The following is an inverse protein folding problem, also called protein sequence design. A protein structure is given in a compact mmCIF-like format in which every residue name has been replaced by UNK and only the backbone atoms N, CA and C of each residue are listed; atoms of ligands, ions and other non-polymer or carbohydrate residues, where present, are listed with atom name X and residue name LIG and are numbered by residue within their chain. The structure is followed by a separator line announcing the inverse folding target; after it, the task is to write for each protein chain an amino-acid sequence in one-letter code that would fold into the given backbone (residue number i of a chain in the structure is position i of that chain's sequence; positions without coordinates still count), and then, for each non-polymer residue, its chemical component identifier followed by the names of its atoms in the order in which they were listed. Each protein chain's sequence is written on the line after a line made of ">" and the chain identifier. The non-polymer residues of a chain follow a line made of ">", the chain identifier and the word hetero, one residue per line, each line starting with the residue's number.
data_IF_547040066315
#
_entry.id   IF_547040066315
#
_cell.length_a   1.000
_cell.length_b   1.000
_cell.length_c   1.000
_cell.angle_alpha   90.00
_cell.angle_beta   90.00
_cell.angle_gamma   90.00
#
_symmetry.space_group_name_H-M   'P 1'
#
loop_
_entity.id
_entity.type
_entity.pdbx_description
1 polymer ?
#
# COMPACT_ATOMS: atom_id res chain seq x y z
N UNK A 1 -13.46 4.91 -5.57
CA UNK A 1 -13.00 5.70 -4.75
C UNK A 1 -13.02 6.90 -4.75
N UNK A 2 -13.56 7.91 -5.90
CA UNK A 2 -14.17 9.22 -5.57
C UNK A 2 -15.69 9.55 -4.98
N UNK A 3 -16.42 8.77 -4.98
CA UNK A 3 -17.44 8.61 -4.30
C UNK A 3 -17.33 8.37 -2.92
N UNK A 4 -16.63 7.56 -2.56
CA UNK A 4 -16.41 7.36 -1.19
C UNK A 4 -15.54 8.89 -0.34
N UNK A 5 -14.69 9.10 -1.25
CA UNK A 5 -13.97 10.52 -0.66
C UNK A 5 -14.80 11.24 -0.57
N UNK A 6 -15.59 11.43 -1.73
CA UNK A 6 -17.15 13.04 -1.74
C UNK A 6 -18.08 12.57 -0.24
N UNK A 7 -18.23 10.99 -0.74
CA UNK A 7 -19.10 11.32 0.98
C UNK A 7 -18.66 11.27 2.23
N UNK A 8 -17.60 11.06 2.24
CA UNK A 8 -16.87 11.25 3.50
C UNK A 8 -16.29 12.76 3.70
N UNK A 9 -16.47 13.14 3.28
CA UNK A 9 -16.33 14.48 2.97
C UNK A 9 -17.50 15.73 3.60
N UNK A 10 -18.54 14.98 2.73
CA UNK A 10 -19.94 15.22 2.87
C UNK A 10 -20.20 15.32 4.52
N UNK A 11 -19.71 13.70 5.26
CA UNK A 11 -20.45 13.54 6.19
C UNK A 11 -19.20 14.25 7.52
N UNK A 12 -17.92 14.33 7.71
CA UNK A 12 -17.40 15.24 7.72
C UNK A 12 -17.19 16.55 8.21
N UNK A 13 -17.90 17.69 7.16
CA UNK A 13 -17.74 18.79 7.30
C UNK A 13 -19.67 18.85 7.83
N UNK A 14 -20.47 18.28 6.82
CA UNK A 14 -21.90 19.04 6.80
C UNK A 14 -22.68 18.03 8.05
N UNK A 15 -22.39 16.82 8.32
CA UNK A 15 -22.98 16.31 9.36
C UNK A 15 -22.97 16.21 9.90
N UNK A 16 -21.41 16.60 10.73
CA UNK A 16 -20.75 17.35 12.07
C UNK A 16 -21.55 18.82 12.21
N UNK A 17 -21.54 19.36 11.26
CA UNK A 17 -21.72 20.53 11.57
C UNK A 17 -23.27 20.89 11.79
N UNK A 18 -24.08 19.96 11.27
CA UNK A 18 -25.36 20.21 11.69
C UNK A 18 -26.05 19.59 13.12
N UNK A 19 -25.05 18.54 13.61
CA UNK A 19 -25.15 17.88 14.88
C UNK A 19 -24.88 19.04 16.08
N UNK A 20 -23.33 19.49 15.57
CA UNK A 20 -22.85 20.36 16.45
C UNK A 20 -24.22 21.35 17.08
N UNK A 21 -24.69 22.18 15.75
CA UNK A 21 -25.48 23.10 15.72
C UNK A 21 -26.75 23.08 16.07
N UNK A 22 -27.01 21.93 16.42
CA UNK A 22 -28.49 21.53 16.84
C UNK A 22 -28.24 21.00 18.40
N UNK A 23 -27.03 20.57 19.12
CA UNK A 23 -26.70 20.50 20.27
C UNK A 23 -26.13 21.87 20.80
N UNK A 24 -25.79 22.79 20.38
CA UNK A 24 -25.75 24.05 21.08
C UNK A 24 -26.95 24.89 21.08
N UNK A 25 -27.68 25.00 19.89
CA UNK A 25 -29.27 25.01 20.10
C UNK A 25 -30.09 24.71 21.09
N UNK A 26 -29.93 23.65 21.67
CA UNK A 26 -30.77 22.76 23.15
C UNK A 26 -29.66 23.09 24.34
N UNK A 27 -28.26 23.76 24.53
CA UNK A 27 -28.06 24.27 25.24
C UNK A 27 -26.64 22.92 26.01
N UNK A 28 -27.00 21.50 25.13
CA UNK A 28 -26.30 20.40 25.70
C UNK A 28 -24.63 20.53 25.83
N UNK A 29 -24.40 21.59 25.03
CA UNK A 29 -22.62 21.75 24.93
C UNK A 29 -22.43 22.79 25.99
N UNK A 30 -22.92 23.19 26.74
CA UNK A 30 -22.61 24.34 27.88
C UNK A 30 -21.09 24.05 28.60
N UNK A 31 -21.70 22.45 29.18
CA UNK A 31 -20.83 21.43 29.84
C UNK A 31 -20.35 20.78 29.65
N UNK A 32 -20.02 20.14 28.39
CA UNK A 32 -18.70 19.37 27.97
C UNK A 32 -17.48 19.74 27.76
N UNK A 33 -16.79 19.21 28.94
CA UNK A 33 -15.52 18.65 29.19
C UNK A 33 -14.82 17.72 28.18
N UNK A 34 -13.81 18.82 27.58
CA UNK A 34 -13.15 17.57 26.57
C UNK A 34 -11.50 16.91 27.11
N UNK A 35 -11.88 17.50 28.55
CA UNK A 35 -10.15 16.64 29.14
C UNK A 35 -10.65 15.58 30.27
N UNK A 36 -10.11 14.78 29.71
CA UNK A 36 -10.12 13.07 30.91
C UNK A 36 -9.02 13.51 32.17
N UNK A 37 -9.77 12.76 32.92
CA UNK A 37 -8.91 12.75 34.38
C UNK A 37 -7.18 12.64 34.34
N UNK A 38 -6.54 12.24 33.13
CA UNK A 38 -5.41 12.19 32.69
C UNK A 38 -4.81 13.16 31.84
N UNK A 39 -5.99 13.53 31.15
CA UNK A 39 -5.49 14.92 30.26
C UNK A 39 -5.58 16.07 30.76
N UNK A 40 -6.08 16.27 31.90
CA UNK A 40 -6.84 17.78 32.75
C UNK A 40 -5.34 18.65 33.12
N UNK A 41 -4.72 18.10 33.45
CA UNK A 41 -3.66 18.50 33.94
C UNK A 41 -1.94 18.11 33.09
N UNK A 42 -2.17 17.40 31.67
CA UNK A 42 -0.78 17.00 31.10
C UNK A 42 -0.23 18.49 30.57
N UNK A 43 -1.06 19.29 29.94
CA UNK A 43 -0.52 20.48 29.52
C UNK A 43 -0.76 21.77 30.04
N UNK A 44 -1.15 22.03 31.24
CA UNK A 44 -1.47 23.66 32.26
C UNK A 44 0.10 24.24 32.65
N UNK A 45 0.76 23.84 32.37
CA UNK A 45 1.66 24.46 32.74
C UNK A 45 2.85 23.60 31.84
N UNK A 46 3.56 23.42 30.50
CA UNK A 46 4.48 23.02 30.30
C UNK A 46 5.77 24.01 30.34
N UNK A 47 6.63 23.71 31.50
CA UNK A 47 7.60 24.17 31.61
C UNK A 47 8.79 23.76 30.41
N UNK A 48 8.39 23.71 29.13
CA UNK A 48 9.64 23.29 28.00
C UNK A 48 9.19 24.00 27.32
N UNK A 49 10.66 25.08 27.16
CA UNK A 49 11.26 25.94 26.05
C UNK A 49 10.64 25.30 25.00
N UNK A 50 10.38 25.42 24.60
CA UNK A 50 9.82 25.47 22.82
C UNK A 50 10.72 26.06 21.58
N UNK A 51 10.96 27.41 21.73
CA UNK A 51 11.83 27.72 21.51
C UNK A 51 13.74 27.79 21.38
N UNK A 52 14.03 26.84 22.80
CA UNK A 52 15.04 26.66 22.64
C UNK A 52 15.36 25.40 22.27
N UNK A 53 14.10 24.14 21.99
CA UNK A 53 14.28 23.24 21.89
C UNK A 53 13.90 23.15 20.51
N UNK A 54 13.86 23.85 19.19
CA UNK A 54 13.70 24.12 17.96
C UNK A 54 14.92 22.95 17.09
N UNK A 55 16.10 23.65 18.18
CA UNK A 55 17.08 22.83 17.25
C UNK A 55 16.93 21.32 17.13
N UNK A 56 16.90 21.01 18.58
CA UNK A 56 16.31 19.36 18.32
C UNK A 56 15.47 18.89 17.26
N UNK A 57 14.21 19.51 17.59
CA UNK A 57 13.02 19.46 16.74
C UNK A 57 13.52 19.45 15.43
N UNK A 58 14.38 19.96 15.10
CA UNK A 58 15.09 19.61 13.04
C UNK A 58 15.80 18.74 13.36
N UNK A 59 16.55 18.41 14.25
CA UNK A 59 17.84 17.28 13.90
C UNK A 59 17.53 16.20 13.81
N UNK A 60 16.19 16.06 14.79
CA UNK A 60 15.66 14.30 14.80
C UNK A 60 14.61 14.13 13.29
N UNK A 61 14.01 14.88 12.78
CA UNK A 61 13.52 14.33 11.54
C UNK A 61 14.57 14.97 10.38
N UNK A 62 15.43 15.28 10.09
CA UNK A 62 16.71 15.60 9.38
C UNK A 62 17.41 14.52 9.52
N UNK A 63 17.74 13.73 10.61
CA UNK A 63 18.29 12.32 10.93
C UNK A 63 17.56 11.24 10.49
N UNK A 64 16.27 11.59 10.81
CA UNK A 64 15.50 10.11 9.81
C UNK A 64 15.59 10.53 8.29
N UNK A 65 15.65 11.64 7.77
CA UNK A 65 15.43 11.71 6.73
C UNK A 65 16.76 11.16 5.71
N UNK A 66 17.87 11.21 6.73
CA UNK A 66 19.27 10.78 6.24
C UNK A 66 19.22 9.43 6.30
N UNK A 67 18.83 8.98 7.47
CA UNK A 67 19.00 7.47 7.40
C UNK A 67 18.31 6.68 6.58
N UNK A 68 16.82 7.34 6.38
CA UNK A 68 16.08 6.65 4.99
C UNK A 68 16.42 6.74 4.10
N UNK A 69 17.25 8.11 3.59
CA UNK A 69 17.84 8.18 2.48
C UNK A 69 18.98 7.27 2.01
N UNK A 70 19.63 7.24 3.25
CA UNK A 70 20.94 5.55 3.52
C UNK A 70 20.58 4.75 2.98
N UNK A 71 19.35 4.06 3.53
CA UNK A 71 18.61 2.84 3.47
C UNK A 71 17.84 2.65 2.10
N UNK A 72 17.26 3.53 1.89
CA UNK A 72 16.72 3.76 0.22
C UNK A 72 17.95 3.71 -0.82
N UNK A 73 19.34 4.16 -0.51
CA UNK A 73 20.44 3.99 -1.80
C UNK A 73 20.90 2.64 -1.35
N UNK A 74 21.05 1.86 -0.12
CA UNK A 74 21.79 0.27 0.30
C UNK A 74 20.65 -0.38 -0.17
N UNK A 75 19.72 -0.85 0.74
CA UNK A 75 18.94 -2.10 0.49
C UNK A 75 18.49 -1.51 -0.65
N UNK A 76 17.69 -0.57 -0.72
CA UNK A 76 16.99 -0.26 -2.29
C UNK A 76 15.74 -0.06 -1.93
N UNK A 77 14.82 -0.07 -2.60
CA UNK A 77 13.41 -0.35 -2.66
C UNK A 77 12.58 -1.42 -3.72
N UNK A 78 11.75 -2.15 -2.41
CA UNK A 78 11.19 -3.29 -2.98
C UNK A 78 9.79 -2.94 -3.80
N UNK A 79 9.86 -2.07 -5.61
CA UNK A 79 8.69 -2.36 -5.42
C UNK A 79 7.49 -3.10 -6.18
N UNK A 80 6.83 -2.74 -6.16
CA UNK A 80 5.28 -3.51 -6.65
C UNK A 80 5.31 -3.29 -8.20
N UNK A 81 4.91 -4.48 -9.03
CA UNK A 81 4.87 -5.09 -10.31
C UNK A 81 3.98 -3.46 -10.81
N UNK A 82 3.40 -2.71 -10.46
CA UNK A 82 2.81 -1.22 -10.61
C UNK A 82 3.75 -0.19 -10.87
N UNK A 83 5.15 -0.53 -10.72
CA UNK A 83 6.38 0.37 -10.52
C UNK A 83 7.45 -0.14 -11.64
N UNK A 84 7.60 -1.59 -11.55
CA UNK A 84 8.57 -2.10 -12.38
C UNK A 84 8.04 -2.95 -13.53
N UNK A 85 6.75 -3.27 -13.25
CA UNK A 85 5.98 -4.06 -14.41
C UNK A 85 6.32 -6.00 -14.17
N UNK A 86 5.12 -5.98 -14.47
CA UNK A 86 5.41 -7.46 -14.28
C UNK A 86 3.88 -8.75 -14.15
N UNK A 87 3.60 -9.74 -14.03
CA UNK A 87 2.56 -10.33 -14.27
C UNK A 87 2.48 -10.67 -12.77
N UNK A 88 0.76 -10.13 -12.29
CA UNK A 88 0.53 -10.77 -10.77
C UNK A 88 -0.53 -11.85 -11.29
N UNK A 89 -0.31 -13.55 -10.99
CA UNK A 89 -1.44 -14.02 -10.46
C UNK A 89 -2.27 -14.18 -9.15
N UNK A 90 -3.31 -14.60 -8.75
CA UNK A 90 -3.69 -15.06 -7.94
C UNK A 90 -4.41 -16.19 -7.90
N UNK A 91 -3.78 -16.61 -7.00
CA UNK A 91 -3.74 -18.66 -7.03
C UNK A 91 -4.34 -18.62 -5.87
N UNK A 92 -5.77 -19.75 -6.02
CA UNK A 92 -6.71 -20.48 -4.99
C UNK A 92 -6.79 -21.53 -4.75
N UNK A 93 -5.86 -22.04 -3.51
CA UNK A 93 -5.52 -23.52 -3.34
C UNK A 93 -6.94 -24.12 -2.37
N UNK A 94 -6.57 -25.65 -2.33
CA UNK A 94 -8.27 -26.06 -1.58
C UNK A 94 -7.53 -26.22 -0.52
N UNK A 95 -6.57 -25.77 0.11
CA UNK A 95 -6.35 -26.07 1.43
C UNK A 95 -5.34 -24.66 2.07
N UNK A 96 -5.13 -24.41 2.77
CA UNK A 96 -4.71 -23.06 3.77
C UNK A 96 -3.09 -23.54 3.60
N UNK A 97 -2.38 -22.25 3.12
CA UNK A 97 -0.94 -22.63 2.29
C UNK A 97 -0.20 -21.11 3.02
N UNK A 98 1.07 -21.55 3.32
CA UNK A 98 2.36 -20.43 3.97
C UNK A 98 2.53 -19.91 2.65
N UNK A 99 2.54 -18.78 2.86
CA UNK A 99 3.23 -17.79 2.03
C UNK A 99 4.95 -17.75 1.21
N UNK A 100 5.57 -18.56 2.43
CA UNK A 100 6.81 -18.98 2.40
C UNK A 100 7.11 -20.09 1.59
N UNK A 101 6.44 -20.73 2.03
CA UNK A 101 6.38 -22.46 1.70
C UNK A 101 6.11 -22.04 -0.13
N UNK A 102 4.90 -21.88 -0.43
CA UNK A 102 4.67 -21.45 -2.13
C UNK A 102 6.08 -20.08 -2.44
N UNK A 103 6.81 -19.11 -1.86
CA UNK A 103 8.10 -18.75 -2.16
C UNK A 103 8.59 -19.35 -3.00
N UNK A 104 9.38 -20.47 -1.83
CA UNK A 104 10.67 -20.92 -1.86
C UNK A 104 10.40 -22.25 -2.95
N UNK A 105 9.08 -22.63 -3.33
CA UNK A 105 8.87 -23.48 -4.20
C UNK A 105 9.02 -22.59 -5.51
N UNK A 106 8.63 -21.19 -5.67
CA UNK A 106 8.41 -20.67 -6.91
C UNK A 106 9.34 -19.86 -7.14
N UNK A 107 10.88 -19.30 -6.34
CA UNK A 107 12.22 -19.01 -6.57
C UNK A 107 12.61 -19.73 -7.55
N UNK A 108 12.70 -21.39 -7.18
CA UNK A 108 13.66 -21.85 -7.83
C UNK A 108 13.20 -22.18 -9.65
N UNK A 109 11.73 -21.89 -9.37
CA UNK A 109 11.19 -22.18 -10.77
C UNK A 109 11.26 -20.70 -11.84
N UNK A 110 11.26 -19.75 -11.27
CA UNK A 110 11.54 -18.26 -11.37
C UNK A 110 12.74 -17.69 -11.36
N UNK A 111 13.83 -18.18 -11.05
CA UNK A 111 15.35 -17.35 -10.76
C UNK A 111 14.96 -16.23 -9.64
N UNK A 112 14.35 -16.81 -8.95
CA UNK A 112 14.00 -15.84 -7.58
C UNK A 112 13.46 -14.60 -7.65
N UNK A 113 12.89 -14.19 -9.01
CA UNK A 113 12.10 -13.20 -9.03
C UNK A 113 10.47 -12.77 -8.77
N UNK A 114 10.54 -13.56 -7.58
CA UNK A 114 8.73 -14.50 -7.23
C UNK A 114 8.23 -13.13 -5.71
N UNK A 115 7.38 -12.69 -5.84
CA UNK A 115 6.71 -12.05 -4.33
C UNK A 115 5.80 -12.84 -4.17
N UNK A 116 5.02 -13.61 -3.06
CA UNK A 116 4.20 -14.13 -3.09
C UNK A 116 3.79 -13.32 -1.59
N UNK A 117 2.53 -12.85 -1.55
CA UNK A 117 1.75 -11.93 -0.58
C UNK A 117 0.67 -13.10 -0.35
N UNK A 118 -0.32 -13.06 0.50
CA UNK A 118 -1.46 -13.22 1.31
C UNK A 118 -2.41 -12.48 0.85
N UNK A 119 -3.81 -12.84 0.04
CA UNK A 119 -4.65 -11.73 0.10
C UNK A 119 -6.06 -12.39 0.18
N UNK A 120 -6.63 -11.39 1.65
CA UNK A 120 -8.33 -12.08 1.81
C UNK A 120 -7.83 -13.62 2.78
N UNK A 121 -8.26 -14.56 2.16
CA UNK A 121 -8.19 -15.68 3.07
C UNK A 121 -7.09 -16.55 3.17
N UNK A 122 -6.58 -17.86 4.03
CA UNK A 122 -5.37 -18.28 4.25
C UNK A 122 -5.12 -18.96 2.96
N UNK A 123 -6.22 -19.58 2.13
CA UNK A 123 -5.78 -20.38 0.68
C UNK A 123 -5.55 -19.64 -0.53
N UNK A 124 -5.36 -18.46 -0.21
CA UNK A 124 -5.57 -17.37 -1.41
C UNK A 124 -3.96 -16.71 -1.37
N UNK A 125 -3.58 -16.48 -2.56
CA UNK A 125 -2.00 -16.26 -2.43
C UNK A 125 -1.96 -15.34 -4.08
N UNK A 126 -1.49 -14.02 -3.89
CA UNK A 126 -0.88 -13.45 -5.17
C UNK A 126 0.50 -13.74 -5.22
N UNK A 127 0.99 -13.94 -6.38
CA UNK A 127 2.14 -14.11 -6.95
C UNK A 127 2.46 -13.07 -7.75
N UNK A 128 3.37 -12.80 -7.81
CA UNK A 128 4.30 -11.41 -8.31
C UNK A 128 5.65 -11.70 -8.95
N UNK A 129 5.80 -12.31 -10.65
CA UNK A 129 6.80 -12.00 -11.03
C UNK A 129 7.01 -10.89 -11.79
N UNK A 130 8.43 -10.87 -12.36
CA UNK A 130 9.36 -9.88 -13.71
C UNK A 130 9.59 -10.64 -14.23
N UNK A 131 9.30 -11.86 -14.54
CA UNK A 131 10.26 -12.90 -15.16
C UNK A 131 9.86 -12.70 -16.58
N UNK A 132 10.90 -12.25 -17.25
CA UNK A 132 10.68 -12.10 -19.36
C UNK A 132 10.23 -11.18 -19.56
N UNK A 133 9.96 -9.76 -18.40
CA UNK A 133 9.32 -8.91 -18.58
C UNK A 133 9.29 -8.16 -19.58
N UNK A 134 10.50 -8.03 -20.27
CA UNK A 134 10.89 -7.27 -21.35
C UNK A 134 10.03 -7.48 -22.56
N UNK A 135 9.68 -8.89 -22.70
CA UNK A 135 9.44 -9.96 -23.60
C UNK A 135 7.85 -9.86 -23.93
N UNK A 136 7.28 -9.69 -24.74
CA UNK A 136 5.58 -9.38 -25.31
C UNK A 136 4.89 -10.54 -25.78
N UNK A 137 5.54 -11.61 -26.19
CA UNK A 137 5.55 -12.92 -26.63
C UNK A 137 4.17 -13.57 -26.07
N UNK A 138 3.01 -13.90 -26.92
CA UNK A 138 1.87 -14.56 -26.04
C UNK A 138 2.36 -16.16 -25.10
N UNK A 139 3.40 -16.69 -25.80
CA UNK A 139 4.18 -17.97 -25.37
C UNK A 139 4.53 -18.36 -24.36
N UNK A 140 5.41 -16.59 -23.44
CA UNK A 140 5.61 -16.30 -22.72
C UNK A 140 4.60 -16.65 -21.30
N UNK A 141 3.59 -16.23 -21.89
CA UNK A 141 2.17 -16.47 -20.54
C UNK A 141 2.40 -18.02 -20.16
N UNK A 142 2.55 -18.69 -21.07
CA UNK A 142 1.91 -20.10 -20.89
C UNK A 142 3.60 -20.28 -20.56
N UNK A 143 4.90 -20.12 -20.55
CA UNK A 143 5.69 -20.32 -19.80
C UNK A 143 5.49 -20.72 -18.38
N UNK A 144 5.18 -19.39 -18.33
CA UNK A 144 4.81 -18.51 -16.66
C UNK A 144 4.18 -19.79 -15.89
N UNK A 145 3.12 -19.95 -16.74
CA UNK A 145 1.81 -20.79 -16.65
C UNK A 145 1.87 -22.21 -15.80
N UNK A 146 3.39 -22.87 -17.00
CA UNK A 146 3.63 -24.06 -16.72
C UNK A 146 4.68 -23.85 -15.34
N UNK A 147 5.63 -23.25 -15.44
CA UNK A 147 6.62 -22.88 -13.83
C UNK A 147 5.97 -22.70 -12.85
N UNK A 148 4.94 -22.04 -12.78
CA UNK A 148 3.75 -22.02 -11.85
C UNK A 148 3.33 -23.10 -11.55
N UNK A 149 2.64 -23.69 -12.38
CA UNK A 149 1.84 -25.30 -12.20
C UNK A 149 3.08 -26.15 -11.39
N UNK A 150 4.22 -26.73 -12.29
CA UNK A 150 5.26 -27.55 -11.74
C UNK A 150 5.76 -26.87 -10.33
N UNK A 151 5.94 -25.35 -9.68
CA UNK A 151 6.34 -24.83 -8.54
C UNK A 151 5.52 -25.29 -7.34
N UNK A 152 4.25 -25.23 -7.79
CA UNK A 152 3.14 -25.18 -6.55
C UNK A 152 2.21 -26.64 -6.65
N UNK A 153 3.27 -27.37 -7.66
CA UNK A 153 2.26 -29.21 -7.77
C UNK A 153 2.39 -29.93 -6.45
N UNK A 154 3.18 -29.90 -5.52
CA UNK A 154 3.65 -30.56 -4.50
C UNK A 154 1.86 -30.16 -3.36
N UNK A 155 1.46 -28.40 -3.88
CA UNK A 155 0.59 -28.21 -2.87
C UNK A 155 -1.31 -28.00 -3.44
N UNK A 156 -1.03 -28.81 -4.45
CA UNK A 156 -2.05 -29.53 -5.21
C UNK A 156 -2.54 -30.95 -5.53
N UNK A 157 -3.93 -31.17 -5.28
CA UNK A 157 -4.39 -32.54 -5.19
C UNK A 157 -3.69 -33.12 -6.44
N UNK A 158 -3.97 -34.44 -6.02
CA UNK A 158 -2.75 -35.40 -6.92
C UNK A 158 -4.13 -35.73 -8.05
N UNK A 159 -3.15 -35.72 -9.34
CA UNK A 159 -4.06 -35.69 -10.68
C UNK A 159 -4.35 -34.00 -11.06
N UNK A 160 -3.88 -33.30 -10.67
CA UNK A 160 -4.48 -31.96 -11.30
C UNK A 160 -3.95 -31.99 -12.69
N UNK A 161 -4.45 -31.34 -13.54
CA UNK A 161 -3.70 -31.31 -14.86
C UNK A 161 -3.06 -29.66 -15.13
N UNK A 162 -2.50 -29.11 -15.62
CA UNK A 162 -2.15 -27.81 -16.19
C UNK A 162 -3.43 -27.18 -16.52
N UNK A 163 -4.35 -27.89 -17.61
CA UNK A 163 -5.49 -27.03 -17.56
C UNK A 163 -6.70 -26.52 -16.94
N UNK A 164 -6.43 -27.62 -15.54
CA UNK A 164 -7.17 -27.36 -14.47
C UNK A 164 -6.98 -26.22 -13.35
N UNK A 165 -5.66 -26.46 -13.12
CA UNK A 165 -5.29 -25.43 -12.90
C UNK A 165 -5.06 -23.94 -12.98
N UNK A 166 -5.10 -23.69 -14.48
CA UNK A 166 -5.39 -22.29 -15.11
C UNK A 166 -6.87 -21.65 -14.79
N UNK A 167 -8.00 -22.80 -15.11
CA UNK A 167 -9.59 -22.61 -15.27
C UNK A 167 -9.84 -22.51 -13.71
N UNK A 168 -9.27 -23.19 -12.74
CA UNK A 168 -10.17 -23.85 -11.33
C UNK A 168 -9.23 -22.84 -10.12
N UNK A 169 -7.74 -22.40 -10.43
CA UNK A 169 -7.06 -22.27 -9.33
C UNK A 169 -6.38 -20.75 -9.66
N UNK A 170 -6.46 -20.23 -10.56
CA UNK A 170 -5.94 -18.89 -11.17
C UNK A 170 -7.22 -18.34 -11.55
N UNK A 171 -7.81 -17.47 -10.06
CA UNK A 171 -8.53 -16.51 -9.82
C UNK A 171 -8.20 -15.30 -11.13
N UNK A 172 -6.95 -14.69 -11.09
CA UNK A 172 -7.06 -13.75 -11.87
C UNK A 172 -5.63 -13.38 -12.33
N UNK A 173 -5.46 -13.30 -13.38
CA UNK A 173 -3.63 -12.89 -14.25
C UNK A 173 -4.13 -11.48 -14.59
N UNK A 174 -2.73 -10.95 -14.25
CA UNK A 174 -2.85 -8.80 -14.78
C UNK A 174 -1.82 -9.02 -15.16
N UNK A 175 -1.22 -8.37 -16.54
CA UNK A 175 0.03 -8.00 -16.79
C UNK A 175 0.27 -6.56 -16.59
N UNK A 176 1.53 -5.54 -16.89
CA UNK A 176 1.95 -4.74 -16.34
C UNK A 176 3.27 -4.36 -16.95
N UNK A 177 3.47 -4.27 -18.14
CA UNK A 177 4.20 -3.89 -19.22
C UNK A 177 5.38 -2.85 -18.39
N UNK A 178 6.52 -2.94 -19.01
CA UNK A 178 7.47 -2.14 -18.30
C UNK A 178 7.25 -0.09 -18.67
N UNK A 179 6.68 0.11 -20.03
CA UNK A 179 6.34 1.37 -20.20
C UNK A 179 5.40 1.78 -19.75
N UNK A 180 4.37 0.86 -19.38
CA UNK A 180 3.63 1.35 -18.62
C UNK A 180 3.66 1.82 -17.15
N UNK A 181 4.45 0.91 -17.05
CA UNK A 181 4.93 1.08 -15.05
C UNK A 181 5.78 2.15 -14.68
N UNK A 182 6.69 2.69 -15.95
CA UNK A 182 7.47 4.12 -15.97
C UNK A 182 6.50 5.01 -16.07
N UNK A 183 5.65 5.36 -16.89
CA UNK A 183 4.40 5.97 -16.86
C UNK A 183 3.51 6.46 -15.60
N UNK A 184 3.30 5.53 -14.70
CA UNK A 184 2.35 5.28 -13.46
C UNK A 184 3.83 6.26 -12.63
N UNK A 185 4.85 5.29 -12.51
CA UNK A 185 5.80 5.89 -11.47
C UNK A 185 6.20 7.66 -11.93
N UNK A 186 6.33 8.12 -13.03
CA UNK A 186 6.45 9.29 -13.08
C UNK A 186 4.93 10.33 -13.12
N UNK A 187 4.32 9.54 -13.21
CA UNK A 187 2.58 10.39 -13.12
C UNK A 187 3.04 10.24 -11.33
N UNK A 188 3.05 9.41 -10.80
CA UNK A 188 3.32 9.24 -9.33
C UNK A 188 3.99 10.17 -8.61
N UNK A 189 5.12 10.52 -9.06
CA UNK A 189 6.38 11.29 -8.59
C UNK A 189 6.03 12.95 -8.62
N UNK A 190 5.25 13.29 -10.20
CA UNK A 190 4.54 14.24 -10.18
C UNK A 190 3.17 14.58 -9.43
N UNK A 191 2.48 13.79 -9.21
CA UNK A 191 1.41 14.19 -9.13
C UNK A 191 1.45 14.63 -7.09
N UNK A 192 3.10 13.81 -6.31
CA UNK A 192 2.99 14.31 -5.28
C UNK A 192 3.90 15.36 -5.01
N UNK A 193 5.11 16.12 -6.20
CA UNK A 193 4.86 17.71 -6.17
C UNK A 193 4.31 18.20 -6.15
N UNK A 194 3.54 17.61 -7.27
CA UNK A 194 2.60 18.91 -7.37
C UNK A 194 1.04 18.94 -6.35
N UNK A 195 0.81 18.12 -5.36
CA UNK A 195 0.19 17.98 -4.22
C UNK A 195 0.43 18.55 -3.30
N UNK A 196 2.35 19.17 -3.26
CA UNK A 196 2.55 19.50 -2.54
C UNK A 196 2.85 20.97 -2.46
N UNK A 197 3.18 21.36 -3.80
CA UNK A 197 3.08 22.69 -4.38
C UNK A 197 1.75 23.30 -4.23
N UNK A 198 0.38 22.93 -4.12
CA UNK A 198 -0.80 23.25 -3.95
C UNK A 198 -1.19 23.57 -2.59
N UNK A 199 -0.35 22.45 -1.22
CA UNK A 199 -0.62 22.52 -0.43
C UNK A 199 0.27 23.75 0.03
N UNK A 200 1.64 24.20 -0.14
CA UNK A 200 2.48 24.87 0.50
C UNK A 200 1.55 26.71 -0.03
N UNK A 201 1.05 26.46 -1.51
CA UNK A 201 -0.05 27.51 -2.25
C UNK A 201 -1.18 28.11 -1.43
N UNK A 202 -1.51 27.01 -0.97
CA UNK A 202 -3.54 26.69 -0.12
C UNK A 202 -2.51 27.74 1.49
N UNK A 203 -1.39 27.26 2.22
CA UNK A 203 -0.89 27.40 3.17
C UNK A 203 -0.58 29.22 3.06
N UNK A 204 0.39 29.56 2.11
CA UNK A 204 0.67 30.95 1.76
C UNK A 204 -1.07 31.98 1.96
N UNK A 205 -1.81 31.50 0.71
CA UNK A 205 -3.15 31.89 0.43
C UNK A 205 -3.98 32.62 1.90
N UNK A 206 -4.14 31.31 2.76
CA UNK A 206 -4.87 31.26 3.70
C UNK A 206 -4.07 31.95 5.04
N UNK A 207 -3.03 31.85 5.20
CA UNK A 207 -2.41 31.98 6.50
C UNK A 207 -1.69 33.94 6.07
N UNK A 208 -1.64 34.77 5.29
CA UNK A 208 -1.28 35.60 5.02
C UNK A 208 -1.94 36.57 5.97
#
# INVERSE_FOLDING_TARGET
>A
MIIGLFASFLTAVFLTRIVYEALLAKDKLKNVTFTTSITKDLLTNPKINFLAARKVGYLIPAGIIVLGAISMSTIGLNNGIDFTGGRNYVIRFAQDVKTDEVRNLLDAQLDGSVSVIQIGTPDQVRVSTNYKIEDNDPAIDQEIENKLFEGVKSLLPEGTTLAQFTDQYIQSSQKVGPSMADDIKNAAFLAVVFAMFCMAAYILLRFR
#
